data_IF_012654517822
#
_entry.id   IF_012654517822
#
_cell.length_a   1.000
_cell.length_b   1.000
_cell.length_c   1.000
_cell.angle_alpha   90.00
_cell.angle_beta   90.00
_cell.angle_gamma   90.00
#
_symmetry.space_group_name_H-M   'P 1'
#
loop_
_entity.id
_entity.type
_entity.pdbx_description
1 polymer ?
#
# COMPACT_ATOMS: atom_id res chain seq x y z
N UNK A 1 19.52 17.12 1.84
CA UNK A 1 19.27 15.84 2.29
C UNK A 1 19.56 15.17 3.07
N UNK A 2 21.09 15.07 3.32
CA UNK A 2 21.87 14.99 4.69
C UNK A 2 20.88 14.84 5.60
N UNK A 3 20.69 16.59 5.90
CA UNK A 3 20.39 16.88 7.24
C UNK A 3 18.86 16.93 7.74
N UNK A 4 17.76 16.06 7.30
CA UNK A 4 16.98 15.11 7.63
C UNK A 4 17.20 13.90 8.08
N UNK A 5 17.81 13.09 8.23
CA UNK A 5 18.33 12.43 8.46
C UNK A 5 18.93 12.29 9.50
N UNK A 6 19.79 13.32 10.24
CA UNK A 6 20.38 13.01 11.37
C UNK A 6 20.23 13.44 12.68
N UNK A 7 18.69 13.88 12.88
CA UNK A 7 17.73 13.18 14.07
C UNK A 7 16.86 12.37 13.84
N UNK A 8 17.16 11.20 13.26
CA UNK A 8 15.92 10.29 13.10
C UNK A 8 17.25 8.86 14.04
N UNK A 9 18.63 8.65 13.35
CA UNK A 9 19.42 7.78 13.80
C UNK A 9 19.98 8.31 15.07
N UNK A 10 19.99 7.67 16.60
CA UNK A 10 20.35 6.94 17.29
C UNK A 10 21.47 6.27 17.44
N UNK A 11 22.19 6.30 18.49
CA UNK A 11 23.06 5.63 18.66
C UNK A 11 23.21 3.74 18.91
N UNK A 12 21.45 3.83 19.38
CA UNK A 12 21.25 2.16 19.54
C UNK A 12 21.03 2.19 17.96
N UNK A 13 20.97 2.74 16.68
CA UNK A 13 20.57 2.57 15.40
C UNK A 13 21.97 1.83 14.60
N UNK A 14 23.16 2.43 15.26
CA UNK A 14 24.30 2.24 14.76
C UNK A 14 24.60 0.84 14.28
N UNK A 15 24.47 -0.40 14.98
CA UNK A 15 24.29 -1.64 14.61
C UNK A 15 23.43 -2.28 13.39
N UNK A 16 22.45 -1.47 13.17
CA UNK A 16 21.68 -1.87 12.45
C UNK A 16 22.31 -0.92 10.98
N UNK A 17 22.12 0.20 10.69
CA UNK A 17 23.20 1.04 10.21
C UNK A 17 23.93 0.10 9.45
N UNK A 18 25.00 -0.15 10.26
CA UNK A 18 26.35 -0.88 9.39
C UNK A 18 25.93 -2.18 9.30
N UNK A 19 24.87 -2.96 9.57
CA UNK A 19 24.26 -4.12 8.89
C UNK A 19 23.76 -4.21 7.76
N UNK A 20 22.91 -3.06 7.56
CA UNK A 20 22.44 -2.55 5.90
C UNK A 20 23.63 -1.97 5.17
N UNK A 21 23.90 -0.89 5.96
CA UNK A 21 25.36 -0.59 5.00
C UNK A 21 25.85 -1.32 4.45
N UNK A 22 26.60 -2.70 4.97
CA UNK A 22 27.21 -4.04 4.86
C UNK A 22 26.72 -4.71 3.47
N UNK A 23 25.40 -5.15 3.61
CA UNK A 23 24.37 -5.70 2.49
C UNK A 23 22.88 -5.46 2.55
N UNK A 24 22.87 -3.99 1.93
CA UNK A 24 21.52 -3.14 1.73
C UNK A 24 20.44 -4.14 0.50
N UNK A 25 20.97 -5.40 0.21
CA UNK A 25 20.24 -5.94 -0.17
C UNK A 25 19.50 -7.29 -0.14
N UNK A 26 19.88 -7.21 1.49
CA UNK A 26 19.51 -7.80 2.37
C UNK A 26 17.61 -7.51 3.01
N UNK A 27 16.91 -8.08 2.53
CA UNK A 27 15.24 -7.87 3.22
C UNK A 27 15.33 -8.07 4.63
N UNK A 28 16.29 -9.26 5.24
CA UNK A 28 16.34 -9.52 6.75
C UNK A 28 16.65 -8.41 7.17
N UNK A 29 17.76 -8.08 7.08
CA UNK A 29 18.20 -6.35 7.56
C UNK A 29 17.45 -5.09 7.55
N UNK A 30 16.58 -5.22 6.75
CA UNK A 30 15.97 -3.81 6.82
C UNK A 30 14.72 -4.17 7.67
N UNK A 31 14.06 -5.16 7.75
CA UNK A 31 12.88 -6.03 8.75
C UNK A 31 13.01 -5.70 9.77
N UNK A 32 14.46 -6.72 10.42
CA UNK A 32 14.88 -6.38 12.04
C UNK A 32 15.04 -4.67 12.20
N UNK A 33 15.81 -3.59 11.52
CA UNK A 33 16.27 -2.59 11.57
C UNK A 33 14.27 -1.96 11.80
N UNK A 34 13.77 -2.00 11.08
CA UNK A 34 12.55 -1.82 11.15
C UNK A 34 11.77 -1.73 12.41
N UNK A 35 11.80 -3.20 12.65
CA UNK A 35 11.25 -3.80 13.97
C UNK A 35 11.65 -3.10 15.01
N UNK A 36 12.65 -3.06 15.07
CA UNK A 36 13.64 -2.48 16.12
C UNK A 36 12.87 -0.75 16.30
N UNK A 37 13.07 0.12 15.07
CA UNK A 37 12.61 1.05 15.29
C UNK A 37 11.09 1.50 15.69
N UNK A 38 9.90 0.27 15.50
CA UNK A 38 8.63 0.10 15.53
C UNK A 38 8.45 0.31 17.13
N UNK A 39 9.41 -0.70 18.34
CA UNK A 39 9.74 -0.44 19.32
C UNK A 39 10.75 0.35 19.77
N UNK A 40 11.02 1.68 19.47
CA UNK A 40 11.60 2.77 20.08
C UNK A 40 10.76 3.80 20.76
N UNK A 41 11.71 4.64 21.55
CA UNK A 41 10.86 5.28 22.65
C UNK A 41 10.69 6.63 21.53
N UNK A 42 10.73 7.22 20.83
CA UNK A 42 10.31 7.76 20.38
C UNK A 42 9.16 8.27 20.42
N UNK A 43 8.20 9.48 20.18
CA UNK A 43 7.09 9.68 20.27
C UNK A 43 6.49 9.20 18.89
N UNK A 44 5.11 8.87 19.45
CA UNK A 44 4.56 8.08 18.22
C UNK A 44 4.20 8.84 16.70
N UNK A 45 4.55 10.18 16.70
CA UNK A 45 5.04 10.56 15.30
C UNK A 45 6.16 10.77 14.49
N UNK A 46 7.17 10.81 15.88
CA UNK A 46 8.64 10.90 15.36
C UNK A 46 8.88 9.23 14.70
N UNK A 47 8.61 8.50 15.91
CA UNK A 47 7.87 6.80 15.46
C UNK A 47 7.87 6.37 14.15
N UNK A 48 6.88 6.84 13.71
CA UNK A 48 6.00 7.01 12.81
C UNK A 48 6.62 7.22 11.33
N UNK A 49 7.88 8.60 11.37
CA UNK A 49 8.41 9.26 10.64
C UNK A 49 9.52 8.57 10.35
N UNK A 50 10.33 8.02 11.17
CA UNK A 50 11.54 7.44 11.39
C UNK A 50 11.44 5.49 10.25
N UNK A 51 10.02 5.56 10.86
CA UNK A 51 9.62 3.90 10.47
C UNK A 51 9.65 4.28 8.61
N UNK A 52 8.96 5.40 8.61
CA UNK A 52 8.43 5.41 6.71
C UNK A 52 9.97 5.47 5.95
N UNK A 53 10.62 6.31 6.98
CA UNK A 53 11.60 6.60 6.32
C UNK A 53 12.52 5.74 6.17
N UNK A 54 12.96 4.79 6.71
CA UNK A 54 13.56 2.77 6.58
C UNK A 54 12.54 2.62 5.70
N UNK A 55 11.19 2.40 5.38
CA UNK A 55 10.64 1.35 4.35
C UNK A 55 11.34 2.24 3.16
N UNK A 56 11.58 3.53 3.15
CA UNK A 56 11.60 4.56 1.54
C UNK A 56 13.47 4.26 1.23
N UNK A 57 14.11 3.98 2.04
CA UNK A 57 15.09 3.68 2.35
C UNK A 57 14.94 2.56 1.52
N UNK A 58 14.65 1.16 2.07
CA UNK A 58 14.90 -0.03 1.91
C UNK A 58 13.89 -0.63 0.41
N UNK A 59 13.13 -0.26 0.11
CA UNK A 59 12.44 0.24 -1.06
C UNK A 59 13.58 0.69 -2.43
N UNK A 60 14.51 1.20 -1.79
CA UNK A 60 15.41 2.37 -2.84
C UNK A 60 15.97 1.53 -3.34
N UNK A 61 16.84 0.28 -1.84
CA UNK A 61 17.44 -0.53 -2.49
C UNK A 61 17.06 -2.11 -2.77
N UNK A 62 15.53 -2.32 -2.21
CA UNK A 62 14.77 -3.43 -3.11
C UNK A 62 13.49 -2.90 -3.51
N UNK A 63 13.19 -2.59 -4.47
CA UNK A 63 12.11 -1.93 -5.10
C UNK A 63 10.99 -3.19 -5.70
N UNK A 64 11.61 -4.60 -6.13
CA UNK A 64 10.86 -5.67 -6.24
C UNK A 64 10.68 -6.60 -5.25
N UNK A 65 10.70 -6.23 -3.60
CA UNK A 65 10.68 -6.93 -2.21
C UNK A 65 8.87 -6.57 -2.15
N UNK A 66 8.40 -7.54 -2.49
CA UNK A 66 6.78 -7.95 -1.73
C UNK A 66 6.87 -7.71 -0.34
N UNK A 67 7.63 -8.32 0.40
CA UNK A 67 7.58 -8.31 1.70
C UNK A 67 7.68 -6.74 2.59
N UNK A 68 8.77 -6.14 1.87
CA UNK A 68 8.50 -4.80 2.13
C UNK A 68 7.64 -3.96 1.93
N UNK A 69 7.06 -3.88 0.38
CA UNK A 69 5.95 -3.24 -0.23
C UNK A 69 4.38 -3.63 0.93
N UNK A 70 4.25 -5.06 1.04
CA UNK A 70 2.96 -5.16 1.91
C UNK A 70 3.41 -4.55 3.63
N UNK A 71 4.33 -4.88 4.11
CA UNK A 71 4.56 -4.81 4.98
C UNK A 71 3.94 -3.10 5.36
N UNK A 72 4.76 -1.89 4.24
CA UNK A 72 4.46 -0.72 4.56
C UNK A 72 3.37 0.43 4.04
N UNK A 73 2.56 -0.92 2.73
CA UNK A 73 1.14 -0.21 2.62
C UNK A 73 0.34 -0.56 3.42
N UNK A 74 0.74 -1.77 4.47
CA UNK A 74 -0.34 -2.04 5.83
C UNK A 74 -0.33 -0.98 6.63
N UNK A 75 0.91 -0.60 7.34
CA UNK A 75 1.47 -0.01 8.16
C UNK A 75 0.80 1.30 7.66
N UNK A 76 1.00 2.22 6.56
CA UNK A 76 0.25 3.56 6.14
C UNK A 76 -0.99 3.06 5.75
N UNK A 77 -2.02 2.40 5.41
CA UNK A 77 -3.17 2.21 5.42
C UNK A 77 -3.95 1.87 7.07
N UNK A 78 -3.46 1.79 8.11
CA UNK A 78 -3.85 1.36 9.47
C UNK A 78 -4.17 2.70 10.01
N UNK A 79 -2.77 3.57 9.48
CA UNK A 79 -2.69 4.81 9.92
C UNK A 79 -3.84 6.22 9.34
N UNK A 80 -4.42 6.07 8.33
CA UNK A 80 -5.71 6.42 7.60
C UNK A 80 -6.64 6.18 7.90
N UNK A 81 -6.88 4.80 7.76
CA UNK A 81 -8.32 4.30 7.87
C UNK A 81 -9.19 5.18 8.82
N UNK A 82 -9.25 5.47 9.21
CA UNK A 82 -10.50 6.66 10.39
C UNK A 82 -10.42 8.30 9.56
N UNK A 83 -9.62 8.55 8.66
CA UNK A 83 -9.44 9.67 7.79
C UNK A 83 -10.83 10.11 7.05
N UNK A 84 -10.86 11.05 6.70
CA UNK A 84 -11.65 11.99 5.92
C UNK A 84 -10.72 11.66 4.46
N UNK A 85 -11.48 11.34 2.95
CA UNK A 85 -10.68 11.03 1.88
C UNK A 85 -10.13 12.61 1.72
N UNK A 86 -10.16 13.86 2.26
CA UNK A 86 -10.22 14.64 1.72
C UNK A 86 -8.68 15.17 2.00
N UNK A 87 -8.19 14.38 3.30
CA UNK A 87 -7.01 14.36 3.86
C UNK A 87 -5.90 14.05 2.99
N UNK A 88 -4.73 14.97 2.68
CA UNK A 88 -3.20 15.00 2.14
C UNK A 88 -2.82 13.76 2.99
N UNK A 89 -3.26 12.88 3.74
CA UNK A 89 -2.46 11.50 4.23
C UNK A 89 -3.42 10.47 3.69
N UNK A 90 -4.14 10.72 3.20
CA UNK A 90 -5.09 9.54 2.46
C UNK A 90 -4.55 9.61 0.95
N UNK A 91 -4.83 10.83 0.37
CA UNK A 91 -4.38 10.70 -0.86
C UNK A 91 -2.60 10.22 -1.26
N UNK A 92 -1.42 10.64 0.35
CA UNK A 92 0.02 10.25 -0.04
C UNK A 92 -0.39 8.66 -0.06
N UNK A 93 -1.46 8.00 0.85
CA UNK A 93 -1.02 6.50 0.51
C UNK A 93 -1.59 5.95 -0.72
N UNK A 94 -2.61 6.71 -1.50
CA UNK A 94 -3.06 6.35 -2.80
C UNK A 94 -1.90 6.66 -3.66
N UNK A 95 -0.99 7.35 -3.88
CA UNK A 95 -0.03 7.52 -4.49
C UNK A 95 1.20 6.36 -4.10
N UNK A 96 1.27 6.54 -3.05
CA UNK A 96 2.12 5.04 -2.21
C UNK A 96 1.63 3.38 -2.79
N UNK A 97 0.47 2.99 -2.89
CA UNK A 97 -0.16 2.31 -3.79
C UNK A 97 0.21 2.21 -5.23
N UNK A 98 -0.15 2.97 -6.18
CA UNK A 98 -0.11 3.31 -7.03
C UNK A 98 1.97 3.44 -7.78
N UNK A 99 2.54 3.91 -6.98
CA UNK A 99 4.00 3.54 -6.94
C UNK A 99 4.70 2.24 -6.35
N UNK A 100 3.68 1.51 -5.65
CA UNK A 100 4.22 0.41 -5.67
C UNK A 100 3.91 -0.79 -6.67
N UNK A 101 2.26 -0.60 -7.15
CA UNK A 101 1.97 -1.23 -8.39
C UNK A 101 2.36 -1.56 -9.56
N UNK A 102 3.90 0.06 -9.43
CA UNK A 102 4.82 -0.19 -11.10
C UNK A 102 5.53 -1.06 -10.99
N UNK A 103 5.62 -1.57 -9.71
CA UNK A 103 6.54 -3.38 -9.72
C UNK A 103 6.01 -4.35 -9.27
N UNK A 104 4.83 -4.10 -8.68
CA UNK A 104 3.78 -5.24 -7.87
C UNK A 104 2.37 -5.18 -8.77
N UNK A 105 2.56 -4.53 -9.85
CA UNK A 105 1.48 -4.85 -10.63
C UNK A 105 0.76 -6.64 -10.57
N UNK A 106 1.53 -7.70 -11.17
CA UNK A 106 1.13 -8.91 -11.01
C UNK A 106 0.52 -9.98 -9.69
N UNK A 107 0.63 -9.09 -8.69
CA UNK A 107 0.72 -9.23 -7.19
C UNK A 107 -0.60 -8.74 -6.94
N UNK A 108 -1.81 -9.65 -7.03
CA UNK A 108 -3.48 -10.06 -6.62
C UNK A 108 -3.43 -9.03 -5.18
N UNK A 109 -2.68 -9.36 -4.38
CA UNK A 109 -3.22 -8.95 -2.87
C UNK A 109 -2.76 -7.61 -2.75
N UNK A 110 -1.90 -6.50 -3.53
CA UNK A 110 -1.37 -5.41 -3.77
C UNK A 110 -3.06 -4.64 -4.13
N UNK A 111 -3.37 -5.23 -5.22
CA UNK A 111 -4.78 -4.49 -5.95
C UNK A 111 -5.98 -4.43 -4.81
N UNK A 112 -5.92 -5.96 -4.15
CA UNK A 112 -7.41 -6.22 -2.78
C UNK A 112 -7.08 -5.44 -1.96
N UNK A 113 -5.73 -5.26 -1.26
CA UNK A 113 -5.76 -3.93 -0.44
C UNK A 113 -5.87 -2.34 -0.69
N UNK A 114 -5.69 -2.40 -2.02
CA UNK A 114 -6.09 -1.20 -2.35
C UNK A 114 -7.22 -0.96 -2.84
N UNK A 115 -8.14 -2.10 -3.42
CA UNK A 115 -9.19 -1.28 -3.58
C UNK A 115 -10.19 -1.53 -2.44
N UNK A 116 -9.99 -2.43 -1.37
CA UNK A 116 -10.44 -2.24 0.25
C UNK A 116 -10.14 -0.79 0.67
N UNK A 117 -9.31 -0.50 0.30
CA UNK A 117 -9.13 1.02 0.91
C UNK A 117 -10.28 1.94 0.29
N UNK A 118 -9.98 1.65 -0.64
CA UNK A 118 -10.88 2.48 -2.20
C UNK A 118 -12.16 2.37 -1.67
N UNK A 119 -12.97 1.40 -0.85
CA UNK A 119 -14.40 1.06 -0.58
C UNK A 119 -14.56 1.67 0.25
N UNK A 120 -13.50 1.70 1.44
CA UNK A 120 -13.76 1.83 3.24
C UNK A 120 -13.87 3.46 3.06
N UNK A 121 -14.51 3.85 4.41
CA UNK A 121 -14.83 5.15 4.73
C UNK A 121 -14.39 6.29 4.17
N UNK A 122 -12.76 5.88 4.44
CA UNK A 122 -11.73 7.12 4.51
C UNK A 122 -11.72 7.73 2.82
N UNK A 123 -12.00 7.09 1.98
CA UNK A 123 -11.39 6.68 0.45
C UNK A 123 -13.32 6.82 -0.32
N UNK A 124 -14.22 6.74 -0.39
CA UNK A 124 -15.48 6.73 -1.19
C UNK A 124 -15.16 7.31 -2.40
N UNK A 125 -14.09 7.30 -3.35
CA UNK A 125 -14.29 7.77 -4.84
C UNK A 125 -14.41 6.78 -6.20
N UNK A 126 -16.08 6.90 -6.27
CA UNK A 126 -16.70 5.82 -7.44
C UNK A 126 -15.86 6.11 -8.61
N UNK A 127 -15.42 6.95 -9.10
CA UNK A 127 -14.46 6.39 -10.25
C UNK A 127 -13.15 6.11 -10.38
N UNK A 128 -12.78 6.68 -8.80
CA UNK A 128 -11.04 5.90 -9.31
C UNK A 128 -11.00 4.40 -8.83
N UNK A 129 -12.21 3.96 -7.56
CA UNK A 129 -12.02 2.96 -7.59
C UNK A 129 -12.74 1.79 -8.76
N UNK A 130 -13.38 2.23 -9.90
CA UNK A 130 -13.61 1.62 -10.85
C UNK A 130 -12.48 1.65 -11.77
N UNK A 131 -11.74 2.88 -11.77
CA UNK A 131 -10.56 2.51 -12.75
C UNK A 131 -9.69 1.53 -12.43
N UNK A 132 -9.42 1.53 -10.66
CA UNK A 132 -8.32 0.75 -10.19
C UNK A 132 -9.17 -0.74 -10.57
N UNK A 133 -10.27 -1.15 -10.72
CA UNK A 133 -10.55 -2.29 -10.62
C UNK A 133 -10.67 -3.15 -12.13
N UNK A 134 -10.93 -1.71 -13.65
CA UNK A 134 -10.67 -2.10 -14.56
C UNK A 134 -9.34 -2.35 -14.90
N UNK A 135 -8.62 -1.90 -14.09
CA UNK A 135 -6.76 -1.86 -14.28
C UNK A 135 -6.31 -2.89 -13.77
N UNK A 136 -7.09 -3.76 -12.19
CA UNK A 136 -6.56 -4.54 -11.99
C UNK A 136 -6.95 -6.14 -12.87
N UNK A 137 -7.96 -5.61 -13.43
CA UNK A 137 -8.55 -6.96 -14.22
C UNK A 137 -7.60 -7.29 -16.00
N UNK A 138 -6.62 -5.97 -15.90
CA UNK A 138 -6.32 -5.94 -17.39
C UNK A 138 -4.73 -6.32 -17.11
N UNK A 139 -4.61 -5.97 -15.83
CA UNK A 139 -2.85 -6.38 -15.17
C UNK A 139 -2.51 -7.53 -14.74
N UNK A 140 -3.62 -8.55 -13.92
CA UNK A 140 -3.69 -9.95 -13.92
C UNK A 140 -4.14 -10.95 -14.69
N UNK A 141 -3.39 -12.01 -14.60
CA UNK A 141 -3.81 -13.38 -15.47
C UNK A 141 -5.45 -13.90 -15.53
N UNK A 142 -6.01 -14.12 -15.83
CA UNK A 142 -7.77 -14.22 -15.63
C UNK A 142 -8.03 -15.74 -14.59
N UNK A 143 -7.10 -16.45 -14.34
CA UNK A 143 -6.99 -16.94 -13.58
C UNK A 143 -6.89 -16.50 -12.03
N UNK A 144 -6.60 -15.37 -12.20
CA UNK A 144 -6.36 -14.64 -10.47
C UNK A 144 -8.00 -13.43 -10.62
N UNK A 145 -8.93 -14.01 -11.58
CA UNK A 145 -9.76 -12.68 -11.67
C UNK A 145 -10.65 -12.77 -10.65
N UNK A 146 -10.78 -14.23 -9.89
CA UNK A 146 -11.63 -15.17 -9.18
C UNK A 146 -12.04 -13.86 -7.92
N UNK A 147 -10.52 -13.44 -7.46
CA UNK A 147 -10.11 -13.01 -6.62
C UNK A 147 -10.82 -11.46 -6.63
N UNK A 148 -10.76 -10.60 -7.73
CA UNK A 148 -11.53 -9.50 -7.59
C UNK A 148 -13.05 -9.61 -7.73
N UNK A 149 -13.71 -10.05 -8.71
CA UNK A 149 -15.06 -10.19 -9.37
C UNK A 149 -15.98 -10.21 -7.88
N UNK A 150 -15.76 -11.03 -6.54
CA UNK A 150 -16.56 -10.77 -5.27
C UNK A 150 -16.45 -9.23 -5.14
N UNK A 151 -15.17 -8.90 -4.84
CA UNK A 151 -14.88 -7.35 -4.36
C UNK A 151 -15.69 -6.18 -5.54
N UNK A 152 -15.38 -6.48 -6.31
CA UNK A 152 -16.44 -5.56 -7.32
C UNK A 152 -17.57 -5.89 -7.55
N UNK A 153 -18.12 -7.11 -7.49
CA UNK A 153 -19.57 -7.04 -7.22
C UNK A 153 -20.53 -6.50 -6.33
N UNK A 154 -19.74 -6.57 -4.68
CA UNK A 154 -19.99 -5.92 -3.59
C UNK A 154 -19.64 -4.29 -3.78
N UNK A 155 -18.65 -4.19 -4.61
CA UNK A 155 -18.53 -1.96 -5.11
C UNK A 155 -19.91 -2.15 -5.73
N UNK A 156 -20.53 -2.94 -6.47
CA UNK A 156 -21.67 -2.68 -7.21
C UNK A 156 -22.87 -2.90 -7.11
N UNK A 157 -23.22 -3.78 -5.69
CA UNK A 157 -24.42 -3.74 -4.91
C UNK A 157 -24.06 -2.75 -3.78
N UNK A 158 -23.62 -1.94 -3.34
CA UNK A 158 -23.10 -1.18 -2.07
C UNK A 158 -23.97 0.01 -2.48
N UNK A 159 -24.62 0.64 -3.26
CA UNK A 159 -25.28 1.54 -3.52
C UNK A 159 -24.42 2.89 -3.76
N UNK A 160 -23.19 2.56 -3.67
CA UNK A 160 -22.16 3.46 -4.03
C UNK A 160 -21.67 4.13 -5.25
N UNK A 161 -21.98 2.83 -5.88
CA UNK A 161 -21.96 2.83 -7.81
C UNK A 161 -23.02 3.38 -8.23
N UNK A 162 -23.60 4.31 -9.37
CA UNK A 162 -24.40 5.23 -9.76
C UNK A 162 -24.92 3.15 -10.91
N UNK A 163 -26.20 3.97 -10.72
CA UNK A 163 -27.07 2.16 -11.65
C UNK A 163 -26.41 2.17 -12.75
N UNK A 164 -25.89 3.53 -13.93
CA UNK A 164 -25.42 2.32 -15.40
C UNK A 164 -23.87 1.57 -14.92
N UNK A 165 -23.34 2.35 -14.08
CA UNK A 165 -22.11 1.39 -13.36
C UNK A 165 -21.88 0.29 -13.08
N UNK A 166 -23.28 0.26 -12.44
CA UNK A 166 -23.35 -0.98 -11.32
C UNK A 166 -23.97 -2.18 -12.85
N UNK A 167 -24.97 -1.78 -13.60
CA UNK A 167 -25.39 -2.66 -14.85
C UNK A 167 -23.84 -3.24 -15.73
N UNK A 168 -23.20 -1.91 -15.66
CA UNK A 168 -22.28 -2.28 -16.57
C UNK A 168 -21.12 -3.65 -15.92
N UNK A 169 -21.20 -3.06 -14.71
CA UNK A 169 -20.09 -4.34 -13.72
C UNK A 169 -21.16 -5.79 -13.90
N UNK A 170 -22.27 -5.96 -13.75
CA UNK A 170 -22.58 -7.26 -13.98
C UNK A 170 -22.99 -8.05 -14.92
N UNK A 171 -23.39 -6.43 -16.01
CA UNK A 171 -23.35 -7.50 -17.71
C UNK A 171 -21.64 -7.84 -17.99
N UNK A 172 -20.81 -7.15 -17.36
CA UNK A 172 -18.72 -7.84 -17.57
C UNK A 172 -18.95 -9.19 -17.15
N UNK A 173 -19.32 -8.94 -15.99
CA UNK A 173 -19.40 -10.43 -14.93
C UNK A 173 -20.15 -11.42 -15.83
N UNK A 174 -21.08 -11.67 -15.85
CA UNK A 174 -21.97 -12.33 -16.78
C UNK A 174 -20.93 -12.92 -17.93
N UNK A 175 -20.62 -12.36 -18.72
CA UNK A 175 -19.43 -12.40 -20.14
C UNK A 175 -18.37 -13.43 -19.35
N UNK A 176 -17.80 -13.24 -18.08
CA UNK A 176 -16.62 -14.11 -17.77
C UNK A 176 -17.00 -15.41 -17.42
N UNK A 177 -18.23 -15.46 -16.42
CA UNK A 177 -18.78 -16.84 -16.54
C UNK A 177 -18.88 -17.65 -17.38
#
# INVERSE_FOLDING_TARGET
MSDLLAGVVEEEDLAYEEEVARNPYSVRAWVRYIAFKETSNLAPRARAFAVDVLYERALRALPGSYKLWHAYLAARTARVRAMRPQCAAVRAVWALYERALLTMHKMPLVWLAYLQLLMGPASRCVARTRAVFDRALRALPVAQHDLLWPLYLDFARSGAAPPPTARRVWRRHALYD
#
